data_IF_394456189674
#
_entry.id   IF_394456189674
#
_cell.length_a   1.000
_cell.length_b   1.000
_cell.length_c   1.000
_cell.angle_alpha   90.00
_cell.angle_beta   90.00
_cell.angle_gamma   90.00
#
_symmetry.space_group_name_H-M   'P 1'
#
loop_
_entity.id
_entity.type
_entity.pdbx_description
1 polymer ?
#
# COMPACT_ATOMS: atom_id res chain seq x y z
N UNK A 1 -48.06 -11.93 15.54
CA UNK A 1 -48.38 -12.37 16.29
C UNK A 1 -46.52 -13.37 17.05
N UNK A 2 -46.29 -13.21 17.98
CA UNK A 2 -45.11 -13.69 18.09
C UNK A 2 -45.55 -15.11 17.99
N UNK A 3 -43.78 -15.80 17.31
CA UNK A 3 -43.86 -17.19 16.54
C UNK A 3 -43.13 -18.00 17.88
N UNK A 4 -44.07 -19.11 18.97
CA UNK A 4 -42.64 -20.62 18.98
C UNK A 4 -43.02 -21.39 18.65
N UNK A 5 -41.56 -21.80 18.15
CA UNK A 5 -41.00 -22.95 17.56
C UNK A 5 -40.95 -24.04 18.78
N UNK A 6 -41.51 -25.01 18.64
CA UNK A 6 -41.10 -26.12 19.94
C UNK A 6 -39.72 -26.64 19.24
N UNK A 7 -38.84 -26.93 20.93
CA UNK A 7 -37.17 -27.64 21.01
C UNK A 7 -36.91 -28.59 20.45
N UNK A 8 -36.09 -29.10 19.36
CA UNK A 8 -36.06 -30.61 19.22
C UNK A 8 -34.99 -31.21 20.30
N UNK A 9 -35.81 -32.26 20.82
CA UNK A 9 -35.36 -33.05 21.80
C UNK A 9 -34.94 -34.10 21.33
N UNK A 10 -33.89 -34.82 22.01
CA UNK A 10 -33.21 -35.87 21.44
C UNK A 10 -33.87 -37.00 22.21
N UNK A 11 -34.72 -38.09 22.18
CA UNK A 11 -34.97 -39.57 22.88
C UNK A 11 -34.11 -40.37 22.81
N UNK A 12 -33.92 -40.79 24.35
CA UNK A 12 -33.09 -41.84 25.10
C UNK A 12 -33.78 -43.14 25.48
N UNK A 13 -34.95 -43.78 24.87
CA UNK A 13 -35.54 -45.06 25.66
C UNK A 13 -34.52 -46.11 26.72
N UNK A 14 -33.11 -45.85 26.21
CA UNK A 14 -32.15 -46.92 27.13
C UNK A 14 -31.62 -46.22 28.39
N UNK A 15 -31.99 -44.97 28.68
CA UNK A 15 -31.01 -44.74 29.79
C UNK A 15 -30.90 -42.90 29.96
N UNK A 16 -30.64 -42.48 30.82
CA UNK A 16 -30.36 -41.06 30.69
C UNK A 16 -29.44 -40.39 30.45
N UNK A 17 -29.19 -39.79 29.50
CA UNK A 17 -27.96 -39.13 28.51
C UNK A 17 -27.94 -38.83 27.09
N UNK A 18 -26.81 -38.29 26.51
CA UNK A 18 -26.45 -37.91 24.91
C UNK A 18 -26.77 -39.74 24.78
N UNK A 19 -27.79 -39.40 23.25
CA UNK A 19 -27.67 -40.73 22.52
C UNK A 19 -27.13 -41.01 21.05
N UNK A 20 -26.79 -39.50 20.55
CA UNK A 20 -26.30 -39.43 19.19
C UNK A 20 -24.99 -38.12 19.33
N UNK A 21 -23.87 -38.22 18.81
CA UNK A 21 -23.12 -37.43 18.31
C UNK A 21 -23.98 -35.83 17.53
N UNK A 22 -23.87 -34.89 18.33
CA UNK A 22 -24.27 -33.78 17.84
C UNK A 22 -24.05 -33.42 16.06
N UNK A 23 -24.81 -33.33 15.44
CA UNK A 23 -24.95 -33.07 13.72
C UNK A 23 -23.75 -32.74 13.52
N UNK A 24 -23.54 -31.25 13.85
CA UNK A 24 -22.72 -30.30 13.42
C UNK A 24 -20.91 -30.98 13.70
N UNK A 25 -20.66 -31.81 14.49
CA UNK A 25 -19.33 -32.91 14.42
C UNK A 25 -19.64 -33.77 13.95
N UNK A 26 -20.37 -34.48 13.46
CA UNK A 26 -20.66 -35.84 13.13
C UNK A 26 -19.00 -36.23 11.86
N UNK A 27 -19.37 -35.51 10.69
CA UNK A 27 -18.13 -35.37 9.69
C UNK A 27 -17.20 -34.78 9.76
N UNK A 28 -16.75 -34.62 10.34
CA UNK A 28 -15.29 -33.78 10.90
C UNK A 28 -14.75 -34.82 11.85
N UNK A 29 -13.37 -34.57 11.80
CA UNK A 29 -12.37 -35.21 13.04
C UNK A 29 -12.01 -34.10 13.73
N UNK A 30 -13.09 -35.04 15.29
CA UNK A 30 -12.58 -34.16 16.37
C UNK A 30 -11.13 -33.93 16.54
N UNK A 31 -10.78 -32.52 16.89
CA UNK A 31 -9.78 -32.28 17.49
C UNK A 31 -10.08 -30.60 18.32
N UNK A 32 -9.89 -31.07 20.01
CA UNK A 32 -9.94 -29.99 20.82
C UNK A 32 -9.06 -28.51 20.81
N UNK A 33 -9.31 -27.55 21.26
CA UNK A 33 -8.65 -26.33 20.26
C UNK A 33 -9.35 -25.19 21.50
N UNK A 34 -8.62 -24.31 22.48
CA UNK A 34 -8.54 -22.63 22.61
C UNK A 34 -8.90 -21.86 21.74
N UNK A 35 -9.94 -21.13 21.78
CA UNK A 35 -10.30 -19.65 21.65
C UNK A 35 -9.10 -18.98 21.77
N UNK A 36 -8.56 -18.76 22.94
CA UNK A 36 -7.75 -17.88 23.45
C UNK A 36 -6.30 -17.94 23.36
N UNK A 37 -6.00 -19.10 22.37
CA UNK A 37 -4.33 -19.43 21.96
C UNK A 37 -4.25 -18.20 20.67
N UNK A 38 -2.84 -17.81 21.40
CA UNK A 38 -2.02 -16.63 20.57
C UNK A 38 -1.72 -17.31 19.02
N UNK A 39 -2.24 -16.63 17.86
CA UNK A 39 -2.07 -16.95 16.54
C UNK A 39 -1.03 -16.37 16.55
N UNK A 40 -0.66 -17.05 15.14
CA UNK A 40 0.84 -15.92 13.92
C UNK A 40 2.08 -16.88 13.97
N UNK A 41 2.04 -17.93 13.93
CA UNK A 41 3.57 -19.08 14.07
C UNK A 41 3.78 -19.11 13.00
N UNK A 42 4.99 -18.70 12.55
CA UNK A 42 5.44 -18.73 11.21
C UNK A 42 5.93 -19.94 10.93
N UNK A 43 6.12 -20.68 9.53
CA UNK A 43 6.69 -21.93 8.98
C UNK A 43 7.88 -21.84 8.54
N UNK A 44 8.70 -21.74 8.64
CA UNK A 44 10.39 -21.56 8.03
C UNK A 44 11.17 -22.80 7.83
N UNK A 45 11.06 -23.64 6.32
CA UNK A 45 12.32 -24.54 6.50
C UNK A 45 13.92 -24.76 6.89
N UNK A 46 13.89 -22.92 6.60
CA UNK A 46 15.38 -23.06 6.80
C UNK A 46 15.73 -23.08 7.74
N UNK A 47 14.73 -22.94 9.46
CA UNK A 47 15.07 -23.05 10.52
C UNK A 47 16.14 -21.88 11.40
N UNK A 48 15.54 -20.62 9.87
CA UNK A 48 16.49 -19.69 10.50
C UNK A 48 15.96 -18.32 11.52
N UNK A 49 14.19 -18.65 11.49
CA UNK A 49 13.25 -17.49 11.86
C UNK A 49 13.49 -17.65 13.33
N UNK A 50 13.22 -18.50 14.29
CA UNK A 50 13.04 -19.07 15.39
C UNK A 50 14.39 -19.07 16.54
N UNK A 51 15.94 -18.38 16.13
CA UNK A 51 17.08 -19.02 16.98
C UNK A 51 16.49 -18.61 18.57
N UNK A 52 15.85 -17.85 19.11
CA UNK A 52 15.34 -18.32 20.37
C UNK A 52 14.11 -18.59 20.68
N UNK A 53 14.19 -19.99 21.18
CA UNK A 53 13.24 -21.11 21.62
C UNK A 53 11.78 -20.08 22.87
N UNK A 54 11.75 -19.04 23.01
CA UNK A 54 10.92 -18.64 24.10
C UNK A 54 9.80 -17.70 22.87
N UNK A 55 10.32 -17.70 21.73
CA UNK A 55 9.07 -17.09 20.80
C UNK A 55 7.97 -18.29 20.63
N UNK A 56 9.24 -19.77 20.30
CA UNK A 56 7.99 -20.78 19.69
C UNK A 56 6.85 -20.86 20.70
N UNK A 57 7.54 -20.76 22.15
CA UNK A 57 6.48 -21.52 23.62
C UNK A 57 5.36 -20.53 23.62
N UNK A 58 5.29 -19.24 23.22
CA UNK A 58 3.78 -18.44 23.15
C UNK A 58 3.33 -19.05 22.13
N UNK A 59 2.96 -19.87 21.35
CA UNK A 59 2.03 -20.29 20.01
C UNK A 59 1.58 -22.24 20.69
N UNK A 60 2.69 -22.28 21.82
CA UNK A 60 2.12 -24.14 22.14
C UNK A 60 0.97 -23.92 22.86
N UNK A 61 -0.42 -24.63 22.17
CA UNK A 61 -1.51 -24.77 23.27
C UNK A 61 -1.42 -25.48 24.23
N UNK A 62 -1.54 -24.98 25.30
CA UNK A 62 -1.84 -25.33 26.50
C UNK A 62 -3.16 -26.76 27.21
N UNK A 63 -4.41 -26.68 25.89
CA UNK A 63 -5.31 -27.73 26.08
C UNK A 63 -5.66 -27.94 24.82
N UNK A 64 -5.18 -29.11 24.69
CA UNK A 64 -5.53 -30.07 23.84
C UNK A 64 -4.58 -30.53 22.29
N UNK A 65 -3.67 -31.08 23.02
CA UNK A 65 -2.52 -31.88 21.52
C UNK A 65 -3.22 -32.69 20.92
N UNK A 66 -3.09 -32.45 19.62
CA UNK A 66 -3.86 -33.85 18.79
C UNK A 66 -3.25 -33.55 17.37
N UNK A 67 -2.76 -33.95 16.63
CA UNK A 67 -2.33 -34.31 15.30
C UNK A 67 -3.31 -34.99 14.08
N UNK A 68 -4.74 -34.81 14.66
CA UNK A 68 -5.79 -35.45 13.20
C UNK A 68 -5.27 -34.72 11.24
N UNK A 69 -5.41 -33.39 12.27
CA UNK A 69 -4.96 -32.34 10.95
C UNK A 69 -3.65 -32.54 10.55
N UNK A 70 -2.41 -33.03 11.15
CA UNK A 70 -1.08 -32.95 10.74
C UNK A 70 -0.82 -33.85 9.64
N UNK A 71 -0.06 -33.33 8.69
CA UNK A 71 0.65 -34.07 7.51
C UNK A 71 2.13 -34.34 8.35
N UNK A 72 2.76 -35.43 8.44
CA UNK A 72 3.77 -36.13 8.47
C UNK A 72 4.39 -36.51 6.90
N UNK A 73 5.78 -35.75 6.83
CA UNK A 73 6.50 -36.15 5.14
C UNK A 73 7.53 -37.43 6.06
N UNK A 74 7.10 -38.62 5.59
CA UNK A 74 8.04 -39.60 5.30
C UNK A 74 9.28 -39.56 4.54
N UNK A 75 9.76 -38.74 3.72
CA UNK A 75 11.17 -38.56 2.99
C UNK A 75 11.72 -37.58 2.98
N UNK A 76 12.90 -37.41 4.49
CA UNK A 76 13.28 -35.74 4.80
C UNK A 76 14.74 -35.98 3.74
N UNK A 77 14.08 -35.95 2.31
CA UNK A 77 15.34 -35.66 1.01
C UNK A 77 16.22 -33.87 0.77
N UNK A 78 17.44 -33.37 1.60
CA UNK A 78 17.73 -32.88 0.97
C UNK A 78 18.72 -33.67 -0.04
N UNK A 79 18.37 -34.67 -0.16
CA UNK A 79 19.19 -35.95 -0.83
C UNK A 79 18.96 -35.52 -2.89
N UNK A 80 17.93 -35.20 -2.78
CA UNK A 80 17.52 -35.12 -4.16
C UNK A 80 18.35 -33.47 -5.19
N UNK A 81 19.07 -33.86 -6.52
CA UNK A 81 19.63 -32.55 -6.84
C UNK A 81 18.74 -32.26 -7.84
N UNK A 82 18.55 -31.12 -8.58
CA UNK A 82 17.80 -30.15 -9.49
C UNK A 82 18.72 -30.63 -10.62
N UNK A 83 18.49 -31.73 -12.01
CA UNK A 83 19.26 -31.74 -13.03
C UNK A 83 18.68 -30.64 -14.03
N UNK A 84 19.18 -29.76 -13.88
CA UNK A 84 19.19 -28.60 -15.00
C UNK A 84 19.55 -28.92 -16.61
N UNK A 85 18.70 -29.55 -17.77
CA UNK A 85 18.90 -29.52 -18.86
C UNK A 85 19.28 -28.25 -19.75
N UNK A 86 19.34 -27.03 -19.29
CA UNK A 86 18.99 -25.64 -19.98
C UNK A 86 20.69 -25.65 -19.95
N UNK A 87 21.23 -24.91 -20.91
CA UNK A 87 22.75 -24.47 -21.47
C UNK A 87 22.53 -22.83 -20.75
N UNK A 88 23.15 -22.49 -19.14
CA UNK A 88 22.60 -21.23 -19.35
C UNK A 88 23.67 -20.20 -20.02
N UNK A 89 22.60 -19.35 -20.65
CA UNK A 89 23.44 -18.51 -21.58
C UNK A 89 24.10 -16.95 -20.93
N UNK A 90 25.18 -17.25 -20.51
CA UNK A 90 25.83 -15.92 -19.82
C UNK A 90 25.79 -14.84 -20.81
N UNK A 91 25.10 -13.46 -20.37
CA UNK A 91 24.87 -12.47 -21.05
C UNK A 91 26.45 -11.98 -20.70
N UNK A 92 26.75 -11.02 -22.32
CA UNK A 92 28.63 -11.04 -22.03
C UNK A 92 28.67 -9.43 -21.31
N UNK A 93 27.76 -8.94 -20.85
CA UNK A 93 28.06 -8.14 -19.20
C UNK A 93 28.41 -8.66 -18.35
N UNK A 94 28.32 -10.16 -17.48
CA UNK A 94 28.80 -10.63 -16.66
C UNK A 94 30.49 -10.68 -17.06
N UNK A 95 30.84 -10.91 -18.16
CA UNK A 95 31.97 -11.63 -18.77
C UNK A 95 33.19 -10.58 -18.38
N UNK A 96 32.98 -9.12 -18.46
CA UNK A 96 33.78 -8.01 -17.94
C UNK A 96 33.92 -7.33 -16.65
N UNK A 97 33.46 -8.34 -15.61
CA UNK A 97 33.70 -7.95 -14.09
C UNK A 97 34.79 -8.64 -13.62
N UNK A 98 35.44 -9.79 -14.29
CA UNK A 98 36.69 -10.11 -13.53
C UNK A 98 37.72 -9.53 -13.82
N UNK A 99 37.76 -8.53 -15.29
CA UNK A 99 39.12 -7.87 -15.37
C UNK A 99 39.11 -6.75 -14.77
N UNK A 100 38.39 -6.64 -14.17
CA UNK A 100 38.37 -4.64 -13.52
C UNK A 100 38.86 -5.35 -11.65
N UNK A 101 38.16 -6.03 -11.28
CA UNK A 101 39.09 -6.94 -10.07
C UNK A 101 40.43 -7.40 -9.96
N UNK A 102 40.86 -7.46 -11.13
CA UNK A 102 42.62 -7.75 -11.15
C UNK A 102 43.43 -6.65 -11.31
N UNK A 103 42.61 -5.58 -12.00
CA UNK A 103 43.18 -4.18 -12.77
C UNK A 103 43.56 -3.39 -10.76
N UNK A 104 42.53 -3.45 -10.11
CA UNK A 104 42.79 -2.91 -9.19
C UNK A 104 44.01 -3.56 -8.01
N UNK A 105 43.89 -4.73 -7.89
CA UNK A 105 44.99 -5.54 -6.82
C UNK A 105 46.87 -5.32 -8.28
N UNK A 106 46.41 -4.86 -8.87
CA UNK A 106 47.91 -4.56 -9.21
C UNK A 106 48.42 -2.87 -9.37
N UNK A 107 47.42 -2.06 -9.33
CA UNK A 107 47.72 -0.84 -8.98
C UNK A 107 48.02 -0.55 -7.04
N UNK A 108 46.89 -1.39 -6.47
CA UNK A 108 47.73 -1.76 -5.00
C UNK A 108 48.92 -2.37 -4.34
N UNK A 109 49.54 -2.85 -5.39
CA UNK A 109 50.73 -3.59 -5.60
C UNK A 109 51.89 -2.85 -5.59
N UNK A 110 51.38 -1.73 -6.59
CA UNK A 110 52.26 -0.77 -7.17
C UNK A 110 52.68 0.23 -6.30
N UNK A 111 51.45 0.70 -5.57
CA UNK A 111 51.51 1.85 -4.65
C UNK A 111 52.10 1.96 -3.35
N UNK A 112 52.36 0.36 -3.00
CA UNK A 112 53.13 -0.19 -1.70
C UNK A 112 54.64 -0.12 -1.84
N UNK A 113 55.13 -0.43 -3.48
CA UNK A 113 56.48 0.04 -3.67
C UNK A 113 56.59 1.68 -3.48
N UNK A 114 55.88 1.94 -4.14
CA UNK A 114 56.70 3.49 -4.05
C UNK A 114 56.37 4.29 -2.60
N UNK A 115 55.93 3.88 -1.54
CA UNK A 115 55.83 4.32 -0.43
C UNK A 115 57.07 3.74 0.89
N UNK A 116 58.03 3.12 -0.11
CA UNK A 116 59.10 2.03 0.71
C UNK A 116 60.22 2.93 1.17
N UNK A 117 60.59 4.20 -0.12
CA UNK A 117 61.62 4.95 -0.36
C UNK A 117 61.46 6.35 0.44
N UNK A 118 60.36 6.49 1.26
CA UNK A 118 60.65 7.45 2.45
C UNK A 118 60.06 7.41 3.74
N UNK A 119 60.85 6.66 4.73
CA UNK A 119 60.54 6.38 6.34
C UNK A 119 61.54 6.55 7.23
N UNK A 120 60.99 7.85 7.64
CA UNK A 120 62.05 8.63 8.88
C UNK A 120 61.58 7.25 9.97
N UNK A 121 62.66 6.68 10.66
CA UNK A 121 62.22 5.56 12.09
C UNK A 121 61.47 6.10 12.92
N UNK A 122 60.19 5.84 12.96
CA UNK A 122 59.46 5.91 14.41
C UNK A 122 59.82 4.05 15.26
N UNK A 123 59.80 4.71 16.27
CA UNK A 123 59.59 3.58 17.48
C UNK A 123 59.01 2.95 17.65
N UNK A 124 59.55 1.60 17.72
CA UNK A 124 59.09 0.33 17.73
C UNK A 124 57.46 0.23 18.47
N UNK A 125 57.39 1.11 19.33
CA UNK A 125 55.81 0.90 20.31
C UNK A 125 54.80 1.72 19.76
N UNK A 126 55.28 2.72 18.84
CA UNK A 126 54.11 3.79 18.36
C UNK A 126 53.65 3.20 17.14
N UNK A 127 54.56 2.34 16.46
CA UNK A 127 54.20 1.67 15.54
C UNK A 127 52.91 0.29 14.83
N UNK A 128 53.09 -0.16 16.76
CA UNK A 128 52.59 -1.24 17.17
C UNK A 128 50.99 -0.37 17.43
N UNK A 129 50.74 0.66 18.23
CA UNK A 129 49.47 1.30 19.12
C UNK A 129 48.92 2.14 17.51
N UNK A 130 49.93 2.52 16.45
CA UNK A 130 48.85 2.90 14.81
C UNK A 130 47.77 1.63 14.21
N UNK A 131 49.07 0.63 14.56
CA UNK A 131 48.36 -0.32 13.97
C UNK A 131 47.08 -1.43 14.36
N UNK A 132 47.16 -1.41 15.79
CA UNK A 132 46.14 -1.58 16.13
C UNK A 132 44.91 -0.79 16.27
N UNK A 133 45.04 0.52 16.09
CA UNK A 133 44.25 1.57 16.22
C UNK A 133 43.59 1.66 14.13
N UNK A 134 44.80 1.69 13.20
CA UNK A 134 44.07 0.73 12.26
C UNK A 134 43.27 -0.25 11.82
N UNK A 135 43.50 -1.28 12.91
CA UNK A 135 42.79 -2.49 13.08
C UNK A 135 41.54 -2.54 13.50
N UNK A 136 41.35 -1.55 14.70
CA UNK A 136 40.32 -1.36 15.33
C UNK A 136 39.28 -0.56 14.37
N UNK A 137 39.87 0.76 13.63
CA UNK A 137 38.97 1.31 12.68
C UNK A 137 38.44 0.45 11.59
N UNK A 138 39.59 -0.32 10.94
CA UNK A 138 38.62 -1.33 9.97
C UNK A 138 37.64 -2.31 10.69
N UNK A 139 37.98 -2.50 11.77
CA UNK A 139 36.37 -3.35 12.05
C UNK A 139 35.41 -3.06 12.49
N UNK A 140 35.73 -1.68 12.86
CA UNK A 140 34.21 -0.31 12.76
C UNK A 140 33.71 -0.43 11.13
N UNK A 141 34.52 0.28 10.81
CA UNK A 141 34.44 0.39 9.54
C UNK A 141 33.67 -0.69 8.56
N UNK A 142 33.75 -2.29 8.88
CA UNK A 142 33.36 -3.46 8.52
C UNK A 142 32.27 -3.84 9.52
N UNK A 143 31.75 -3.31 10.91
CA UNK A 143 30.81 -3.84 11.26
C UNK A 143 30.02 -2.31 10.73
N UNK A 144 29.83 -1.17 10.36
CA UNK A 144 28.93 -0.44 10.29
C UNK A 144 28.86 -1.13 8.62
N UNK A 145 29.58 -1.16 7.89
CA UNK A 145 29.40 -1.22 5.91
C UNK A 145 28.53 -2.39 5.70
N UNK A 146 28.84 -3.66 7.00
CA UNK A 146 27.91 -5.16 7.11
C UNK A 146 26.79 -4.54 7.12
N UNK A 147 25.79 -3.46 8.16
CA UNK A 147 24.50 -3.13 8.30
C UNK A 147 24.11 -2.57 7.37
N UNK A 148 24.97 -1.50 6.62
CA UNK A 148 24.29 -0.77 5.28
C UNK A 148 24.10 -2.06 4.66
N UNK A 149 24.94 -3.19 3.81
CA UNK A 149 24.53 -4.21 2.68
C UNK A 149 23.91 -5.02 3.03
N UNK A 150 23.27 -5.27 4.62
CA UNK A 150 22.40 -6.00 4.60
C UNK A 150 20.99 -5.29 4.73
N UNK A 151 20.86 -4.05 4.89
CA UNK A 151 19.60 -3.36 4.39
C UNK A 151 19.15 -2.98 3.08
N UNK A 152 20.38 -2.96 2.25
CA UNK A 152 20.48 -3.14 0.67
C UNK A 152 20.02 -4.66 0.14
N UNK A 153 20.19 -5.47 0.75
CA UNK A 153 19.26 -6.70 0.36
C UNK A 153 18.01 -7.35 1.01
N UNK A 154 17.17 -5.76 1.07
CA UNK A 154 15.97 -6.08 0.35
C UNK A 154 15.56 -6.50 -0.49
N UNK A 155 15.22 -7.89 -0.62
CA UNK A 155 14.72 -8.79 -1.62
C UNK A 155 13.50 -7.89 -1.63
N UNK A 156 12.62 -7.60 -2.34
CA UNK A 156 11.82 -7.32 -2.45
C UNK A 156 10.80 -8.63 -2.44
N UNK A 157 10.38 -9.19 -0.92
CA UNK A 157 9.52 -10.10 -1.33
C UNK A 157 8.92 -10.05 -2.63
N UNK A 158 8.85 -11.15 -3.48
CA UNK A 158 7.61 -10.95 -4.57
C UNK A 158 6.26 -10.42 -3.48
N UNK A 159 5.27 -9.50 -4.56
CA UNK A 159 4.33 -9.04 -3.96
C UNK A 159 3.08 -10.10 -4.48
N UNK A 160 2.54 -10.62 -4.05
CA UNK A 160 1.17 -11.32 -4.35
C UNK A 160 0.60 -10.67 -5.46
N UNK A 161 -0.20 -11.02 -6.62
CA UNK A 161 -1.52 -10.50 -6.92
C UNK A 161 -2.57 -10.01 -6.09
N UNK A 162 -3.79 -9.27 -6.10
CA UNK A 162 -4.40 -8.66 -5.68
C UNK A 162 -5.79 -9.53 -6.16
N UNK A 163 -5.56 -10.67 -7.18
CA UNK A 163 -6.62 -11.82 -7.23
C UNK A 163 -5.75 -13.12 -7.51
N UNK A 164 -6.49 -14.17 -7.60
CA UNK A 164 -6.08 -15.58 -7.37
C UNK A 164 -6.35 -15.65 -9.22
N UNK A 165 -4.85 -15.80 -9.79
CA UNK A 165 -5.12 -15.63 -11.08
C UNK A 165 -5.09 -17.18 -11.53
N UNK A 166 -6.60 -17.61 -12.48
CA UNK A 166 -6.59 -18.88 -12.49
C UNK A 166 -5.95 -19.21 -14.12
N UNK A 167 -6.17 -20.54 -14.33
CA UNK A 167 -4.85 -21.16 -15.65
C UNK A 167 -5.91 -21.07 -16.83
N UNK A 168 -7.55 -21.14 -16.54
CA UNK A 168 -8.63 -20.78 -17.89
C UNK A 168 -8.55 -19.15 -18.03
N UNK A 169 -7.91 -18.12 -17.67
CA UNK A 169 -7.97 -16.86 -17.66
C UNK A 169 -7.33 -16.41 -19.05
N UNK A 170 -7.73 -15.83 -20.10
CA UNK A 170 -7.05 -15.30 -21.32
C UNK A 170 -6.50 -13.86 -21.05
N UNK A 171 -5.67 -13.76 -21.79
CA UNK A 171 -4.77 -12.41 -21.54
C UNK A 171 -5.31 -11.85 -23.02
N UNK A 172 -5.96 -10.85 -23.23
CA UNK A 172 -6.83 -10.25 -24.25
C UNK A 172 -5.57 -8.94 -24.59
N UNK A 173 -4.98 -8.41 -23.75
CA UNK A 173 -4.40 -7.08 -24.39
C UNK A 173 -3.17 -7.17 -23.13
N UNK A 174 -1.94 -6.87 -23.88
CA UNK A 174 -0.54 -6.75 -22.74
C UNK A 174 -0.66 -4.51 -22.78
N UNK A 175 -0.51 -4.14 -21.80
CA UNK A 175 -0.53 -2.68 -21.65
C UNK A 175 1.05 -2.33 -21.50
N UNK A 176 2.31 -2.08 -22.08
CA UNK A 176 3.66 -1.55 -20.76
C UNK A 176 3.38 0.29 -20.59
N UNK A 177 4.14 0.42 -19.56
CA UNK A 177 3.84 1.72 -18.91
C UNK A 177 4.01 2.86 -19.57
N UNK A 178 5.49 2.62 -20.73
CA UNK A 178 6.00 3.60 -21.60
C UNK A 178 5.26 3.83 -22.56
N UNK A 179 4.42 2.61 -23.38
CA UNK A 179 3.39 3.44 -24.18
C UNK A 179 2.45 4.30 -23.43
N UNK A 180 1.59 3.79 -22.46
CA UNK A 180 1.15 4.82 -21.19
C UNK A 180 1.53 6.09 -21.42
N UNK A 181 2.23 6.01 -20.94
CA UNK A 181 3.17 7.53 -20.50
C UNK A 181 2.88 8.50 -22.02
N UNK A 182 3.18 8.01 -22.90
CA UNK A 182 3.31 8.55 -24.36
C UNK A 182 1.39 9.15 -24.85
N UNK A 183 0.52 8.17 -24.30
CA UNK A 183 -0.60 8.64 -24.83
C UNK A 183 -1.31 10.04 -24.33
N UNK A 184 -2.10 10.53 -25.24
CA UNK A 184 -2.60 12.28 -25.17
C UNK A 184 -3.74 12.32 -25.94
N UNK A 185 -4.76 13.14 -24.71
CA UNK A 185 -5.96 12.85 -25.81
C UNK A 185 -6.53 14.32 -25.25
N UNK A 186 -6.91 15.17 -25.88
CA UNK A 186 -6.99 16.85 -25.87
C UNK A 186 -8.53 17.46 -25.87
N UNK A 187 -9.41 16.41 -26.72
CA UNK A 187 -10.65 16.99 -27.24
C UNK A 187 -11.70 16.20 -26.17
N UNK A 188 -11.53 17.03 -24.94
CA UNK A 188 -12.17 16.80 -23.58
C UNK A 188 -13.30 17.99 -23.63
N UNK A 189 -14.75 18.11 -23.62
CA UNK A 189 -15.80 19.26 -23.48
C UNK A 189 -15.50 18.94 -21.98
N UNK A 190 -15.90 20.40 -21.63
CA UNK A 190 -16.16 20.88 -20.01
C UNK A 190 -17.16 19.58 -19.59
N UNK A 191 -17.23 19.18 -18.30
CA UNK A 191 -18.77 18.16 -18.35
C UNK A 191 -20.25 18.81 -18.15
N UNK A 192 -21.41 18.35 -18.10
CA UNK A 192 -22.52 18.79 -17.62
C UNK A 192 -22.81 18.05 -16.41
N UNK A 193 -23.49 18.51 -15.57
CA UNK A 193 -23.86 17.57 -14.65
C UNK A 193 -25.58 17.61 -14.71
N UNK A 194 -25.68 15.63 -14.39
CA UNK A 194 -27.15 15.36 -15.05
C UNK A 194 -27.53 15.23 -13.59
N UNK A 195 -27.40 15.14 -12.59
CA UNK A 195 -28.06 15.02 -11.25
C UNK A 195 -27.26 15.04 -9.78
N UNK A 196 -27.18 15.53 -8.79
CA UNK A 196 -26.94 15.84 -7.76
C UNK A 196 -27.58 15.82 -5.99
N UNK A 197 -26.92 14.66 -5.61
CA UNK A 197 -27.72 14.27 -4.20
C UNK A 197 -26.47 14.37 -3.25
N UNK A 198 -27.60 14.37 -2.07
CA UNK A 198 -26.75 14.40 -1.00
C UNK A 198 -26.66 15.85 -0.52
N UNK A 199 -25.83 15.86 0.72
CA UNK A 199 -25.76 16.44 2.24
C UNK A 199 -24.33 17.18 2.21
N UNK A 200 -23.66 17.99 2.56
CA UNK A 200 -22.58 18.42 2.82
C UNK A 200 -22.70 19.73 4.04
N UNK A 201 -21.43 18.84 5.30
CA UNK A 201 -21.25 19.55 5.97
C UNK A 201 -20.31 21.04 5.87
N UNK A 202 -20.47 22.08 6.57
CA UNK A 202 -19.86 23.22 6.47
C UNK A 202 -18.75 22.89 7.38
N UNK A 203 -16.82 23.13 6.29
CA UNK A 203 -16.16 22.85 7.02
C UNK A 203 -15.75 24.23 7.98
N UNK A 204 -15.39 23.20 9.24
CA UNK A 204 -14.62 24.52 10.27
C UNK A 204 -13.58 25.01 10.06
N UNK A 205 -12.89 26.39 9.59
CA UNK A 205 -11.90 26.80 9.43
C UNK A 205 -10.96 26.73 10.45
N UNK A 206 -11.38 26.14 11.89
CA UNK A 206 -11.05 26.14 12.85
C UNK A 206 -9.32 25.09 12.73
N UNK A 207 -9.90 24.63 11.81
CA UNK A 207 -8.86 23.17 11.51
C UNK A 207 -7.75 23.98 11.35
N UNK A 208 -8.36 24.27 9.97
CA UNK A 208 -6.93 25.59 9.59
C UNK A 208 -5.52 25.83 10.33
N UNK A 209 -6.15 26.24 11.52
CA UNK A 209 -5.12 26.66 13.09
C UNK A 209 -4.67 25.49 13.74
N UNK A 210 -5.25 24.35 13.06
CA UNK A 210 -4.80 23.31 14.11
C UNK A 210 -4.69 23.18 15.52
N UNK A 211 -5.84 23.68 15.95
CA UNK A 211 -6.40 24.22 17.40
C UNK A 211 -6.92 22.60 17.75
N UNK A 212 -7.14 22.08 19.43
CA UNK A 212 -7.84 21.05 20.04
C UNK A 212 -9.17 21.75 20.08
N UNK A 213 -10.05 20.89 19.32
CA UNK A 213 -11.46 21.19 19.96
C UNK A 213 -12.58 19.97 19.35
N UNK A 214 -13.48 20.17 19.74
CA UNK A 214 -14.76 19.61 20.38
C UNK A 214 -15.41 19.54 18.87
N UNK A 215 -16.05 18.73 18.67
CA UNK A 215 -16.87 18.80 17.23
C UNK A 215 -17.67 19.27 17.47
N UNK A 216 -18.24 20.51 16.42
CA UNK A 216 -19.31 21.06 16.86
C UNK A 216 -20.25 19.92 16.12
N UNK A 217 -20.67 19.08 16.66
CA UNK A 217 -22.34 18.49 16.12
C UNK A 217 -23.36 18.95 15.90
N UNK A 218 -24.04 19.66 14.93
CA UNK A 218 -25.42 19.70 14.33
C UNK A 218 -25.58 21.73 13.66
N UNK A 219 -24.19 21.53 12.88
CA UNK A 219 -24.57 22.53 11.96
C UNK A 219 -25.60 22.34 11.27
N UNK A 220 -26.21 23.05 10.30
CA UNK A 220 -27.19 23.25 9.08
C UNK A 220 -26.57 22.66 7.77
N UNK A 221 -26.30 21.76 7.51
CA UNK A 221 -25.82 21.19 5.96
C UNK A 221 -26.48 21.98 4.94
N UNK A 222 -25.37 21.71 3.44
CA UNK A 222 -25.71 21.84 2.13
C UNK A 222 -26.35 20.82 1.28
N UNK A 223 -27.79 21.34 1.37
CA UNK A 223 -28.59 20.00 0.64
C UNK A 223 -28.61 20.02 -1.04
N UNK A 224 -28.25 19.21 -1.45
CA UNK A 224 -28.46 19.19 -2.87
C UNK A 224 -30.29 19.45 -3.61
N UNK A 225 -30.33 18.99 -4.76
CA UNK A 225 -32.07 18.82 -5.17
C UNK A 225 -32.43 17.53 -4.48
N UNK A 226 -31.45 16.58 -4.69
CA UNK A 226 -31.77 15.22 -4.64
C UNK A 226 -31.07 14.35 -3.06
N UNK A 227 -31.75 13.42 -2.26
CA UNK A 227 -31.26 12.69 -1.05
C UNK A 227 -30.34 12.14 -1.59
N UNK A 228 -29.67 11.29 -0.63
CA UNK A 228 -28.27 10.40 -0.63
C UNK A 228 -28.95 9.48 -1.21
N UNK A 229 -28.85 8.47 -2.36
CA UNK A 229 -29.65 7.07 -2.91
C UNK A 229 -29.14 6.32 -1.99
N UNK A 230 -28.49 5.90 -1.45
CA UNK A 230 -27.63 4.85 -0.72
C UNK A 230 -28.24 4.82 0.91
N UNK A 231 -29.05 5.36 1.36
CA UNK A 231 -29.54 5.66 3.02
C UNK A 231 -31.49 5.46 2.46
N UNK A 232 -32.03 4.75 3.40
CA UNK A 232 -32.73 4.59 3.33
C UNK A 232 -33.91 5.49 4.45
N UNK A 233 -34.53 5.58 4.30
CA UNK A 233 -35.66 6.76 4.87
C UNK A 233 -35.19 6.68 6.42
N UNK A 234 -35.83 5.30 6.90
CA UNK A 234 -35.66 4.97 8.13
C UNK A 234 -34.46 5.20 8.94
N UNK A 235 -32.87 5.78 8.38
CA UNK A 235 -31.81 5.66 9.19
C UNK A 235 -32.14 7.23 9.76
N UNK A 236 -31.15 7.46 10.56
CA UNK A 236 -30.77 8.85 11.67
C UNK A 236 -29.93 9.56 10.58
N UNK A 237 -30.34 10.55 9.61
CA UNK A 237 -29.39 11.69 8.68
C UNK A 237 -28.33 12.24 9.46
N UNK A 238 -28.61 11.68 10.90
CA UNK A 238 -27.18 12.36 11.80
C UNK A 238 -25.79 11.40 12.00
N UNK A 239 -26.37 10.33 11.48
CA UNK A 239 -25.41 8.79 11.54
C UNK A 239 -24.47 9.01 10.41
N UNK A 240 -24.96 9.67 9.36
CA UNK A 240 -24.45 9.57 7.54
C UNK A 240 -23.71 10.59 7.57
N UNK A 241 -22.34 10.03 7.25
CA UNK A 241 -21.28 11.45 6.68
C UNK A 241 -21.31 12.26 5.79
N UNK A 242 -21.18 12.91 5.92
CA UNK A 242 -20.87 14.28 5.32
C UNK A 242 -20.54 13.96 3.64
N UNK A 243 -21.22 13.49 2.73
CA UNK A 243 -21.02 12.91 1.54
C UNK A 243 -22.12 13.90 0.40
N UNK A 244 -21.94 14.55 -0.78
CA UNK A 244 -22.57 14.79 -2.26
C UNK A 244 -22.37 13.99 -3.24
N UNK A 245 -22.81 13.40 -3.55
CA UNK A 245 -22.92 12.85 -5.75
C UNK A 245 -23.13 13.50 -6.45
N UNK A 246 -22.30 13.60 -7.39
CA UNK A 246 -22.90 14.32 -8.53
C UNK A 246 -22.24 13.62 -9.78
N UNK A 247 -23.13 13.44 -10.53
CA UNK A 247 -23.11 12.72 -11.75
C UNK A 247 -22.78 13.54 -12.87
N UNK A 248 -22.11 13.20 -13.72
CA UNK A 248 -21.07 14.96 -14.39
C UNK A 248 -20.76 13.48 -15.88
N UNK A 249 -21.50 14.16 -17.01
CA UNK A 249 -21.13 13.51 -18.51
C UNK A 249 -20.38 13.93 -18.78
N UNK A 250 -19.30 13.74 -19.16
CA UNK A 250 -18.35 13.99 -20.67
C UNK A 250 -18.44 13.55 -21.85
N UNK A 251 -18.01 13.90 -22.76
CA UNK A 251 -18.39 13.37 -24.32
C UNK A 251 -16.69 13.33 -25.15
N UNK A 252 -16.60 12.27 -24.79
CA UNK A 252 -15.21 11.73 -25.28
C UNK A 252 -14.60 11.64 -26.91
N UNK A 253 -15.16 12.43 -27.82
CA UNK A 253 -15.57 12.36 -29.18
C UNK A 253 -16.77 12.57 -29.81
N UNK A 254 -17.00 11.64 -30.42
CA UNK A 254 -18.37 11.47 -31.31
C UNK A 254 -19.32 10.49 -30.54
N UNK A 255 -18.74 9.34 -30.48
CA UNK A 255 -19.33 8.15 -30.08
C UNK A 255 -19.36 7.30 -28.63
N UNK A 256 -18.83 8.33 -27.62
CA UNK A 256 -18.48 8.26 -26.08
C UNK A 256 -18.99 8.73 -25.42
N UNK A 257 -20.28 8.98 -24.49
CA UNK A 257 -20.54 9.37 -23.53
C UNK A 257 -20.12 8.24 -22.15
N UNK A 258 -18.85 9.41 -21.55
CA UNK A 258 -18.83 8.90 -20.23
C UNK A 258 -19.51 9.67 -19.12
N UNK A 259 -19.97 8.23 -18.28
CA UNK A 259 -20.66 8.98 -17.42
C UNK A 259 -19.88 9.05 -15.88
N UNK A 260 -19.86 10.16 -14.96
CA UNK A 260 -18.97 9.50 -13.56
C UNK A 260 -19.56 9.88 -12.80
N UNK A 261 -19.65 9.28 -11.48
CA UNK A 261 -20.62 10.03 -10.42
C UNK A 261 -19.29 10.21 -9.55
N UNK A 262 -18.92 11.55 -9.68
CA UNK A 262 -18.13 12.11 -8.17
C UNK A 262 -18.58 12.45 -7.34
N UNK A 263 -17.66 12.57 -6.26
CA UNK A 263 -17.77 13.23 -4.71
C UNK A 263 -17.09 14.61 -4.01
N UNK A 264 -18.17 14.98 -3.64
CA UNK A 264 -17.56 15.54 -2.40
C UNK A 264 -18.05 15.56 -1.14
N UNK A 265 -16.88 15.93 -0.45
CA UNK A 265 -16.79 15.79 1.09
C UNK A 265 -17.17 16.97 2.13
N UNK A 266 -17.47 18.45 1.62
CA UNK A 266 -17.56 18.94 2.00
C UNK A 266 -18.05 20.20 1.96
N UNK A 267 -17.99 21.35 2.54
CA UNK A 267 -18.14 23.10 1.71
C UNK A 267 -17.85 24.19 2.77
N UNK A 268 -17.42 25.06 1.98
CA UNK A 268 -16.45 26.37 2.59
C UNK A 268 -17.62 27.54 2.07
N UNK A 269 -17.62 28.04 2.88
CA UNK A 269 -18.29 29.92 2.75
C UNK A 269 -16.91 30.60 1.87
N UNK A 270 -16.76 31.24 0.70
CA UNK A 270 -15.56 32.02 0.12
C UNK A 270 -15.92 33.27 1.09
N UNK A 271 -14.97 34.47 0.57
CA UNK A 271 -14.98 35.69 1.33
C UNK A 271 -16.40 36.58 0.70
N UNK A 272 -16.61 36.19 -0.57
CA UNK A 272 -17.83 36.91 -0.94
C UNK A 272 -19.26 36.52 -0.61
N UNK A 273 -19.31 35.21 0.04
CA UNK A 273 -20.28 34.18 0.20
C UNK A 273 -21.07 33.20 -0.28
N UNK A 274 -20.02 32.95 -1.87
CA UNK A 274 -19.93 32.07 -2.35
C UNK A 274 -19.64 30.77 -1.96
N UNK A 275 -20.15 29.53 -2.28
CA UNK A 275 -19.79 28.40 -1.69
C UNK A 275 -19.27 27.61 -2.47
N UNK A 276 -18.03 26.97 -1.92
CA UNK A 276 -17.16 26.10 -2.93
C UNK A 276 -17.00 24.57 -1.73
N UNK A 277 -16.68 23.82 -2.91
CA UNK A 277 -16.86 22.50 -2.96
C UNK A 277 -15.68 21.90 -2.62
N UNK A 278 -15.55 21.32 -1.65
CA UNK A 278 -14.08 20.65 -1.31
C UNK A 278 -14.40 18.75 -1.05
N UNK A 279 -12.96 18.44 -1.87
CA UNK A 279 -12.61 17.39 -1.25
C UNK A 279 -12.30 17.26 -0.08
N UNK A 280 -11.79 16.52 0.77
CA UNK A 280 -11.07 16.29 2.07
C UNK A 280 -10.22 14.91 2.08
N UNK A 281 -9.07 15.41 1.95
CA UNK A 281 -8.48 13.86 1.82
C UNK A 281 -7.10 13.70 2.90
N UNK A 282 -6.92 12.35 3.55
CA UNK A 282 -5.26 12.63 4.68
C UNK A 282 -4.46 11.74 4.33
N UNK A 283 -3.12 12.45 4.48
CA UNK A 283 -2.11 11.73 4.78
C UNK A 283 -1.96 11.41 5.94
N UNK A 284 -0.90 10.32 6.49
CA UNK A 284 -0.64 9.58 7.46
C UNK A 284 0.85 9.30 7.78
N UNK A 285 1.03 9.53 8.91
CA UNK A 285 2.35 9.27 9.61
C UNK A 285 2.63 8.44 10.15
N UNK A 286 3.04 7.02 9.94
CA UNK A 286 3.26 6.31 11.13
C UNK A 286 4.61 6.10 11.68
N UNK A 287 6.03 6.03 10.92
CA UNK A 287 7.17 5.56 11.82
C UNK A 287 7.96 6.54 10.51
N UNK A 288 8.54 7.40 10.54
CA UNK A 288 8.99 8.31 9.43
C UNK A 288 10.21 7.42 9.38
N UNK A 289 11.87 6.99 10.27
CA UNK A 289 12.28 6.38 10.13
C UNK A 289 12.84 5.37 9.00
N UNK A 290 11.46 4.69 8.70
CA UNK A 290 11.54 3.67 7.79
C UNK A 290 11.59 3.63 6.45
N UNK A 291 10.77 4.60 6.20
CA UNK A 291 10.52 5.17 4.61
C UNK A 291 11.44 6.32 4.24
N UNK A 292 12.79 6.40 4.61
CA UNK A 292 13.45 7.48 4.44
C UNK A 292 12.37 8.81 4.61
N UNK A 293 11.77 8.99 5.46
CA UNK A 293 10.68 10.06 5.61
C UNK A 293 11.21 11.32 6.44
N UNK A 294 10.36 12.26 6.90
CA UNK A 294 10.85 13.53 7.50
C UNK A 294 10.08 13.29 8.44
N UNK A 295 10.26 13.61 10.08
CA UNK A 295 9.42 14.29 11.24
C UNK A 295 8.62 15.22 10.77
N UNK A 296 6.99 14.97 10.80
CA UNK A 296 6.20 15.89 10.37
C UNK A 296 6.20 17.01 11.70
N UNK A 297 6.40 16.45 12.89
CA UNK A 297 6.59 17.36 14.10
C UNK A 297 7.34 18.41 14.10
N UNK A 298 8.46 17.98 13.10
CA UNK A 298 9.36 19.26 13.21
C UNK A 298 9.31 20.03 11.98
N UNK A 299 8.99 19.39 11.06
CA UNK A 299 9.21 19.61 9.63
C UNK A 299 8.03 20.66 9.21
N UNK A 300 6.64 20.30 9.84
CA UNK A 300 4.81 20.66 9.05
C UNK A 300 4.77 22.45 9.24
N UNK A 301 5.60 22.76 10.01
CA UNK A 301 5.51 24.23 10.21
C UNK A 301 6.74 24.91 9.85
N UNK A 302 7.72 24.66 9.55
CA UNK A 302 9.20 25.30 8.73
C UNK A 302 9.76 24.97 7.52
N UNK A 303 8.76 23.68 6.84
CA UNK A 303 9.55 22.78 6.03
C UNK A 303 7.95 22.16 5.57
N UNK A 304 7.19 22.99 5.08
CA UNK A 304 5.86 22.53 4.30
C UNK A 304 6.22 21.39 3.26
N UNK A 305 7.16 22.06 2.38
CA UNK A 305 7.30 21.62 0.88
C UNK A 305 8.01 20.63 1.03
N UNK A 306 9.04 20.30 1.52
CA UNK A 306 9.97 19.06 2.22
C UNK A 306 9.10 17.68 2.67
N UNK A 307 8.58 17.97 3.68
CA UNK A 307 7.40 17.12 3.82
C UNK A 307 6.24 16.18 2.92
N UNK A 308 5.76 17.82 1.76
CA UNK A 308 4.67 16.98 0.67
C UNK A 308 6.01 16.82 -0.51
N UNK A 309 7.27 16.80 -0.51
CA UNK A 309 8.05 16.30 -1.56
C UNK A 309 8.07 14.52 -1.11
N UNK A 310 8.53 14.69 -0.01
CA UNK A 310 8.69 13.00 0.33
C UNK A 310 7.41 12.40 0.31
N UNK A 311 6.12 12.95 0.77
CA UNK A 311 5.16 12.26 0.46
C UNK A 311 4.82 12.03 -0.95
N UNK A 312 5.18 12.81 -1.75
CA UNK A 312 4.56 12.60 -3.11
C UNK A 312 5.84 11.84 -3.62
N UNK A 313 6.94 11.40 -3.49
CA UNK A 313 7.83 10.51 -3.65
C UNK A 313 7.43 8.54 -2.68
N UNK A 314 6.30 8.62 -1.61
CA UNK A 314 6.37 7.53 -1.00
C UNK A 314 5.10 7.31 -1.30
N UNK A 315 4.30 8.20 -2.16
CA UNK A 315 2.70 7.92 -2.37
C UNK A 315 1.84 8.24 -3.70
N UNK A 316 2.68 9.09 -4.41
CA UNK A 316 3.01 9.15 -5.54
C UNK A 316 1.23 8.88 -6.20
N UNK A 317 1.08 7.23 -6.15
CA UNK A 317 -0.19 6.85 -6.85
C UNK A 317 -1.07 7.51 -6.21
N UNK A 318 -1.16 7.30 -4.30
CA UNK A 318 -2.28 7.53 -4.14
C UNK A 318 -2.94 9.38 -3.93
N UNK A 319 -1.62 10.01 -3.91
CA UNK A 319 -1.93 11.27 -4.11
C UNK A 319 -2.08 12.06 -6.14
N UNK A 320 -2.10 11.17 -6.62
CA UNK A 320 -2.59 11.51 -8.23
C UNK A 320 -4.01 10.98 -8.40
N UNK A 321 -4.27 9.72 -7.73
CA UNK A 321 -5.66 9.54 -7.99
C UNK A 321 -6.79 10.30 -6.68
N UNK A 322 -6.13 10.70 -5.67
CA UNK A 322 -7.58 11.68 -5.10
C UNK A 322 -6.96 13.36 -5.51
N UNK A 323 -6.27 13.80 -6.82
CA UNK A 323 -6.25 14.51 -7.43
C UNK A 323 -7.20 14.45 -8.47
N UNK A 324 -7.02 13.16 -9.16
CA UNK A 324 -7.88 12.89 -10.50
C UNK A 324 -9.29 12.98 -10.26
N UNK A 325 -9.72 12.81 -8.72
CA UNK A 325 -11.10 11.99 -8.49
C UNK A 325 -11.48 13.80 -8.03
N UNK A 326 -10.79 14.74 -7.44
CA UNK A 326 -11.09 16.04 -7.16
C UNK A 326 -11.25 17.05 -8.32
N UNK A 327 -10.45 17.02 -9.55
CA UNK A 327 -10.65 17.18 -10.43
C UNK A 327 -12.01 17.23 -11.48
N UNK A 328 -12.44 15.47 -11.90
CA UNK A 328 -13.40 15.30 -12.13
C UNK A 328 -14.31 15.51 -11.51
N UNK A 329 -14.42 15.43 -10.20
CA UNK A 329 -15.67 15.71 -9.28
C UNK A 329 -15.68 17.86 -9.88
N UNK A 330 -15.05 18.47 -9.85
CA UNK A 330 -14.82 19.67 -10.52
C UNK A 330 -15.04 20.47 -8.77
N UNK A 331 -14.54 20.19 -8.19
CA UNK A 331 -13.66 20.15 -6.80
C UNK A 331 -13.24 21.75 -6.72
N UNK A 332 -13.39 22.95 -6.07
CA UNK A 332 -12.47 24.16 -6.16
C UNK A 332 -11.31 24.03 -4.94
N UNK A 333 -11.87 23.23 -3.69
CA UNK A 333 -10.39 23.09 -3.01
C UNK A 333 -10.10 21.49 -2.95
N UNK A 334 -9.05 20.89 -2.81
CA UNK A 334 -8.33 19.95 -2.08
C UNK A 334 -7.62 20.13 -0.70
N UNK A 335 -8.12 19.71 0.27
CA UNK A 335 -7.98 19.80 1.26
C UNK A 335 -7.16 18.46 1.98
N UNK A 336 -5.83 18.53 2.46
CA UNK A 336 -5.13 17.60 2.85
C UNK A 336 -4.69 17.82 4.23
N UNK A 337 -5.61 16.52 4.67
CA UNK A 337 -5.19 16.72 6.49
C UNK A 337 -3.67 15.93 7.11
N UNK A 338 -2.95 16.39 7.90
CA UNK A 338 -1.75 15.76 8.34
C UNK A 338 -1.89 15.01 9.14
N UNK A 339 -2.56 13.61 9.94
CA UNK A 339 -2.24 12.88 10.60
C UNK A 339 -1.16 11.87 11.23
N UNK A 340 -0.17 12.08 11.89
CA UNK A 340 1.10 11.05 12.87
C UNK A 340 0.11 10.44 13.98
N UNK A 341 0.40 9.13 13.90
CA UNK A 341 0.89 8.64 15.41
C UNK A 341 0.95 9.19 16.77
N UNK A 342 0.03 8.90 17.49
CA UNK A 342 0.64 9.67 19.09
C UNK A 342 2.07 8.99 19.49
N UNK A 343 2.22 8.02 19.27
CA UNK A 343 3.64 6.87 19.52
C UNK A 343 3.65 5.84 18.20
N UNK A 344 4.80 6.15 17.66
CA UNK A 344 5.34 5.15 16.64
C UNK A 344 4.52 3.87 15.74
N UNK A 345 4.90 3.22 17.46
CA UNK A 345 4.51 2.02 17.99
C UNK A 345 3.01 1.76 17.98
N UNK A 346 2.16 2.81 18.36
CA UNK A 346 0.96 2.65 19.11
C UNK A 346 -0.05 2.98 17.18
N UNK A 347 -0.96 2.28 16.53
CA UNK A 347 -1.87 2.74 15.50
C UNK A 347 -2.91 2.76 16.58
N UNK A 348 -3.23 2.54 17.45
CA UNK A 348 -4.69 2.86 17.84
C UNK A 348 -4.76 4.58 18.11
N UNK A 349 -3.86 5.02 18.69
CA UNK A 349 -4.15 6.75 18.67
C UNK A 349 -3.17 7.47 17.59
N UNK A 350 -4.09 8.48 16.99
CA UNK A 350 -3.23 9.54 16.37
C UNK A 350 -4.05 11.06 16.66
N UNK A 351 -3.21 11.73 16.19
CA UNK A 351 -3.30 13.41 16.38
C UNK A 351 -2.86 13.92 14.77
N UNK A 352 -3.80 15.20 14.84
CA UNK A 352 -3.95 15.86 13.72
C UNK A 352 -2.98 17.30 13.78
N UNK A 353 -1.94 16.83 12.92
CA UNK A 353 -0.66 17.94 12.87
C UNK A 353 -0.80 19.49 12.40
N UNK A 354 -2.02 19.12 11.20
CA UNK A 354 -1.64 20.14 10.22
C UNK A 354 -2.54 19.64 9.62
N UNK A 355 -3.45 20.88 8.62
CA UNK A 355 -4.06 20.82 7.19
C UNK A 355 -3.72 21.47 6.49
N UNK A 356 -3.94 21.56 4.78
CA UNK A 356 -3.32 22.15 4.07
C UNK A 356 -4.11 22.40 2.45
N UNK A 357 -4.26 23.25 2.06
CA UNK A 357 -5.68 23.38 1.06
C UNK A 357 -4.45 23.68 -0.04
N UNK A 358 -5.29 23.38 -1.52
CA UNK A 358 -4.75 23.70 -2.18
C UNK A 358 -5.62 23.58 -3.83
N UNK A 359 -5.65 23.99 -4.52
CA UNK A 359 -6.43 24.22 -5.97
C UNK A 359 -6.02 22.70 -6.40
N UNK A 360 -7.25 22.08 -6.98
CA UNK A 360 -6.93 20.66 -7.83
C UNK A 360 -6.11 20.70 -8.95
N UNK A 361 -6.34 21.73 -9.66
CA UNK A 361 -4.93 21.80 -11.19
C UNK A 361 -3.94 22.41 -10.91
N UNK A 362 -3.57 23.29 -9.88
CA UNK A 362 -2.28 23.95 -9.08
C UNK A 362 -1.32 22.35 -8.73
N UNK A 363 -2.52 21.85 -7.95
CA UNK A 363 -2.09 20.66 -7.20
C UNK A 363 -1.47 19.64 -8.30
N UNK A 364 -2.13 19.19 -9.44
CA UNK A 364 -2.31 18.29 -10.20
C UNK A 364 -0.45 19.03 -11.11
N UNK A 365 -0.13 20.12 -11.50
CA UNK A 365 0.33 20.20 -11.91
C UNK A 365 1.85 20.36 -10.88
N UNK A 366 2.17 20.42 -9.28
CA UNK A 366 2.86 20.18 -8.76
C UNK A 366 3.45 18.40 -8.32
N UNK A 367 2.54 17.46 -8.85
CA UNK A 367 3.01 16.10 -8.82
C UNK A 367 3.09 15.81 -10.19
N UNK A 368 3.17 16.43 -11.38
CA UNK A 368 3.61 16.16 -12.51
C UNK A 368 2.53 15.37 -13.15
N UNK A 369 1.25 15.04 -12.88
CA UNK A 369 -0.18 15.12 -13.02
C UNK A 369 -0.65 15.31 -14.63
N UNK A 370 -0.93 14.74 -15.58
CA UNK A 370 -1.06 15.76 -16.99
C UNK A 370 -2.71 14.78 -17.14
N UNK A 371 -3.55 15.75 -17.09
CA UNK A 371 -5.30 15.07 -17.46
C UNK A 371 -5.23 14.56 -18.76
N UNK A 372 -4.18 15.31 -19.89
CA UNK A 372 -4.36 15.10 -21.03
C UNK A 372 -3.74 14.08 -21.55
N UNK A 373 -2.64 13.08 -20.72
CA UNK A 373 -2.25 12.33 -20.54
C UNK A 373 -3.40 10.99 -19.93
N UNK A 374 -3.75 11.23 -18.99
CA UNK A 374 -4.99 10.67 -17.94
C UNK A 374 -5.72 10.22 -19.17
N UNK A 375 -6.37 11.03 -19.74
CA UNK A 375 -7.50 10.79 -20.86
C UNK A 375 -7.21 9.97 -21.68
N UNK A 376 -6.34 10.29 -22.80
CA UNK A 376 -5.06 9.58 -23.15
C UNK A 376 -5.08 8.42 -22.92
N UNK A 377 -4.56 7.78 -21.77
CA UNK A 377 -4.56 6.32 -20.89
C UNK A 377 -6.23 5.84 -21.40
N UNK A 378 -7.23 6.96 -20.49
CA UNK A 378 -9.08 6.11 -20.57
C UNK A 378 -9.29 5.74 -21.43
N UNK A 379 -8.68 6.70 -22.73
CA UNK A 379 -9.66 6.06 -24.26
C UNK A 379 -9.24 4.97 -24.63
N UNK A 380 -7.38 5.22 -24.81
CA UNK A 380 -7.39 3.51 -25.10
C UNK A 380 -7.74 2.65 -24.72
N UNK A 381 -7.69 2.33 -23.19
CA UNK A 381 -8.80 1.18 -22.52
C UNK A 381 -9.89 1.72 -22.87
N UNK A 382 -10.61 2.14 -23.31
CA UNK A 382 -12.28 2.14 -23.24
C UNK A 382 -11.95 2.29 -25.05
N UNK A 383 -11.22 1.63 -26.07
CA UNK A 383 -11.04 1.63 -27.57
C UNK A 383 -10.83 0.13 -27.82
N UNK A 384 -9.85 -0.24 -26.37
CA UNK A 384 -9.74 -2.04 -26.40
C UNK A 384 -10.96 -2.60 -25.86
N UNK A 385 -11.46 -2.23 -24.90
CA UNK A 385 -12.75 -2.90 -24.70
C UNK A 385 -13.68 -3.01 -25.56
N UNK A 386 -14.38 -1.94 -26.35
CA UNK A 386 -15.36 -1.67 -27.45
C UNK A 386 -15.03 -2.34 -28.46
N UNK A 387 -13.79 -3.30 -28.57
CA UNK A 387 -13.34 -4.55 -29.60
C UNK A 387 -13.88 -5.53 -29.41
N UNK A 388 -13.71 -5.71 -27.87
CA UNK A 388 -14.19 -7.05 -27.27
C UNK A 388 -15.40 -7.36 -27.23
N UNK A 389 -16.03 -8.95 -26.94
CA UNK A 389 -17.12 -9.68 -26.97
C UNK A 389 -17.82 -8.66 -25.76
N UNK A 390 -19.48 -9.43 -25.88
CA UNK A 390 -19.90 -9.03 -24.49
C UNK A 390 -19.50 -10.10 -23.96
N UNK A 391 -19.30 -9.47 -22.14
CA UNK A 391 -18.69 -10.48 -21.60
C UNK A 391 -18.20 -9.65 -20.15
N UNK A 392 -17.57 -10.33 -19.29
CA UNK A 392 -16.54 -9.77 -17.99
C UNK A 392 -15.03 -10.15 -17.89
N UNK A 393 -15.30 -8.94 -18.05
CA UNK A 393 -12.96 -8.61 -17.88
C UNK A 393 -12.58 -8.34 -17.01
N UNK A 394 -11.25 -7.89 -16.49
CA UNK A 394 -10.47 -7.74 -15.73
C UNK A 394 -9.26 -6.95 -16.20
N UNK A 395 -9.30 -5.83 -15.34
CA UNK A 395 -8.03 -5.06 -15.84
C UNK A 395 -6.81 -5.24 -14.48
N UNK A 396 -5.74 -5.77 -14.73
CA UNK A 396 -4.83 -6.23 -13.40
C UNK A 396 -3.50 -5.47 -13.80
N UNK A 397 -2.93 -4.95 -12.86
CA UNK A 397 -1.66 -4.88 -13.19
C UNK A 397 -0.75 -5.42 -12.32
N UNK A 398 0.73 -6.16 -13.02
CA UNK A 398 1.28 -6.82 -12.50
C UNK A 398 1.84 -6.04 -11.29
N UNK A 399 1.66 -7.66 -9.62
CA UNK A 399 2.11 -6.74 -8.69
C UNK A 399 3.79 -6.72 -9.04
N UNK A 400 4.72 -7.54 -9.49
CA UNK A 400 5.84 -7.70 -8.91
C UNK A 400 7.12 -7.16 -10.46
N UNK A 401 6.39 -6.63 -11.70
CA UNK A 401 6.78 -6.02 -12.99
C UNK A 401 6.89 -4.47 -12.21
N UNK A 402 7.99 -3.69 -11.85
CA UNK A 402 8.07 -2.55 -11.43
C UNK A 402 8.31 -1.15 -12.70
N UNK A 403 9.13 -2.05 -14.00
CA UNK A 403 9.70 -1.53 -14.75
C UNK A 403 10.13 -2.01 -16.11
N UNK A 404 9.41 -2.14 -17.48
CA UNK A 404 8.44 -1.40 -17.47
C UNK A 404 6.81 -2.12 -16.70
N UNK A 405 6.26 -1.22 -15.98
CA UNK A 405 5.46 -1.77 -15.27
C UNK A 405 3.71 -2.43 -16.34
N UNK A 406 3.52 -3.29 -15.77
CA UNK A 406 2.50 -4.14 -17.39
C UNK A 406 0.80 -4.49 -16.75
N UNK A 407 0.08 -4.10 -17.14
CA UNK A 407 -1.15 -4.38 -17.02
C UNK A 407 -1.87 -5.23 -18.29
N UNK A 408 -2.66 -5.96 -17.46
CA UNK A 408 -3.43 -6.97 -18.73
C UNK A 408 -4.48 -6.59 -18.31
N UNK A 409 -5.58 -7.28 -19.80
CA UNK A 409 -6.96 -7.16 -19.69
C UNK A 409 -6.92 -8.75 -19.96
N UNK A 410 -7.83 -9.30 -19.12
CA UNK A 410 -8.12 -10.40 -19.36
C UNK A 410 -9.18 -10.93 -18.78
N UNK A 411 -10.23 -12.43 -20.24
CA UNK A 411 -11.27 -12.63 -19.32
C UNK A 411 -11.88 -13.38 -18.03
N UNK A 412 -12.91 -12.89 -16.92
CA UNK A 412 -13.42 -14.06 -15.93
C UNK A 412 -13.95 -15.17 -16.53
#
# INVERSE_FOLDING_TARGET
>A
MAKFHAPEIQDNPSGWGPCAVPEKFKDMPYQPFSKGDRLGKVADWTGATYQDKRYTNKYSSQFGGGSQYAYFHEEDETSFQLVDTAKTQKTAYQRNRMRFAQRNLRRDKDRRNLTQFNMQTLPKSAKQKERDRMRLQKKFQKQFGVRQKWDQKSQLKPRDSSVEVRSDWEVKEEMDFPRLMKMRYMEVEDPTDIECCGALEYYDKAFDRCRVFVSPQGGERHKFPNPNPFVEEDIDKSEVASVAYRYRRWKLGEDIDLIVRCEHDGVMTGANGEVSFINVKTLNEWDSRHCNGVDWRQKLDSQRGAVLATELKNNSYKLARWTCCAMLAGSEYLKLGYVSRYHAKDSARHVVLGTQQFQPTEFASQINLSMENAWGILRCVIDICRKLEEGKYLILKDPNKVSPGLLTIETL
#
